data_IF_984663578878
#
_entry.id   IF_984663578878
#
_cell.length_a   1.000
_cell.length_b   1.000
_cell.length_c   1.000
_cell.angle_alpha   90.00
_cell.angle_beta   90.00
_cell.angle_gamma   90.00
#
_symmetry.space_group_name_H-M   'P 1'
#
loop_
_entity.id
_entity.type
_entity.pdbx_description
1 polymer ?
#
# COMPACT_ATOMS: atom_id res chain seq x y z
N UNK A 1 14.11 -11.07 3.69
CA UNK A 1 13.35 -10.08 4.76
C UNK A 1 12.42 -9.49 4.30
N UNK A 2 12.11 -9.53 5.58
CA UNK A 2 10.44 -8.36 5.04
C UNK A 2 10.74 -6.58 4.57
N UNK A 3 9.74 -6.44 4.05
CA UNK A 3 9.78 -5.56 3.14
C UNK A 3 8.31 -4.68 3.52
N UNK A 4 8.12 -3.61 3.68
CA UNK A 4 7.06 -2.69 3.98
C UNK A 4 6.96 -1.30 3.00
N UNK A 5 5.75 -0.71 2.46
CA UNK A 5 5.69 0.66 2.07
C UNK A 5 4.35 0.48 2.14
N UNK A 6 4.01 2.32 2.00
CA UNK A 6 2.76 2.57 2.01
C UNK A 6 2.35 2.96 0.94
N UNK A 7 1.02 2.94 0.06
CA UNK A 7 0.82 3.00 -1.10
C UNK A 7 -0.64 4.15 -0.89
N UNK A 8 -1.31 5.16 -1.81
CA UNK A 8 -2.57 5.73 -1.55
C UNK A 8 -3.84 4.44 -1.84
N UNK A 9 -4.70 4.56 -1.03
CA UNK A 9 -5.26 3.19 -1.12
C UNK A 9 -6.37 3.66 -2.92
N UNK A 10 -6.66 4.23 -3.30
CA UNK A 10 -7.23 4.78 -4.68
C UNK A 10 -6.18 4.45 -5.91
N UNK A 11 -5.10 4.32 -5.31
CA UNK A 11 -3.67 4.15 -6.06
C UNK A 11 -3.54 2.93 -6.77
N UNK A 12 -4.66 2.64 -7.87
CA UNK A 12 -4.94 1.09 -8.62
C UNK A 12 -3.65 0.44 -8.99
N UNK A 13 -3.20 1.43 -10.08
CA UNK A 13 -1.84 1.33 -10.80
C UNK A 13 -1.22 0.76 -9.94
N UNK A 14 -0.43 1.74 -8.61
CA UNK A 14 1.04 1.37 -8.38
C UNK A 14 0.56 -0.10 -7.54
N UNK A 15 -0.45 -0.32 -6.15
CA UNK A 15 -1.08 -1.63 -5.76
C UNK A 15 -1.24 -2.66 -6.84
N UNK A 16 -1.38 -2.85 -8.09
CA UNK A 16 -0.93 -3.68 -9.55
C UNK A 16 0.65 -4.16 -9.34
N UNK A 17 1.24 -3.35 -9.83
CA UNK A 17 2.87 -2.93 -9.84
C UNK A 17 2.74 -3.70 -8.22
N UNK A 18 2.54 -3.30 -7.74
CA UNK A 18 3.70 -3.87 -6.28
C UNK A 18 3.12 -5.41 -5.99
N UNK A 19 1.96 -5.48 -6.39
CA UNK A 19 1.07 -7.15 -6.03
C UNK A 19 1.94 -7.98 -7.34
N UNK A 20 2.50 -7.74 -8.42
CA UNK A 20 3.42 -7.78 -9.52
C UNK A 20 4.51 -8.45 -8.71
N UNK A 21 5.51 -7.48 -7.51
CA UNK A 21 6.55 -7.61 -6.88
C UNK A 21 6.33 -8.88 -5.85
N UNK A 22 5.37 -9.65 -5.88
CA UNK A 22 5.01 -10.34 -4.59
C UNK A 22 4.49 -9.35 -3.05
N UNK A 23 3.78 -8.02 -3.42
CA UNK A 23 3.73 -7.67 -2.39
C UNK A 23 2.15 -7.61 -2.15
N UNK A 24 1.65 -7.60 -1.06
CA UNK A 24 0.03 -8.03 -0.52
C UNK A 24 -0.12 -7.09 0.46
N UNK A 25 -1.54 -6.29 0.41
CA UNK A 25 -2.04 -5.35 0.88
C UNK A 25 -2.37 -6.28 2.70
N UNK A 26 -1.72 -5.60 3.77
CA UNK A 26 -2.14 -6.50 4.91
C UNK A 26 -2.86 -5.46 6.09
N UNK A 27 -2.80 -3.86 5.60
CA UNK A 27 -3.24 -2.78 6.44
C UNK A 27 -3.42 -1.76 5.88
N UNK A 28 -4.29 -1.04 6.61
CA UNK A 28 -5.11 -0.02 6.33
C UNK A 28 -4.30 1.60 7.60
N UNK A 29 -4.45 3.19 6.82
CA UNK A 29 -3.89 3.80 7.38
C UNK A 29 -5.45 4.66 6.96
N UNK A 30 -5.98 5.14 7.65
CA UNK A 30 -7.49 5.75 7.64
C UNK A 30 -6.61 7.24 7.33
N UNK A 31 -7.19 7.97 6.64
CA UNK A 31 -6.53 9.54 6.47
C UNK A 31 -5.22 9.62 6.69
N UNK A 32 -3.92 8.91 6.30
CA UNK A 32 -2.88 8.91 6.19
C UNK A 32 -2.35 9.80 5.49
N UNK A 33 -2.80 10.24 4.44
CA UNK A 33 -2.06 11.77 3.63
C UNK A 33 -2.55 12.57 3.93
N UNK A 34 -2.03 13.99 3.91
CA UNK A 34 -2.29 15.61 4.42
C UNK A 34 -4.16 15.77 3.26
N UNK A 35 -4.53 15.12 2.57
CA UNK A 35 -5.62 15.40 2.08
C UNK A 35 -7.02 14.31 1.92
N UNK A 36 -6.34 13.60 3.43
CA UNK A 36 -7.66 12.96 3.71
C UNK A 36 -7.13 11.02 3.18
N UNK A 37 -6.34 11.04 2.02
CA UNK A 37 -6.73 9.88 1.72
C UNK A 37 -6.36 8.64 2.66
N UNK A 38 -6.60 7.34 2.43
CA UNK A 38 -6.28 6.52 3.45
C UNK A 38 -4.68 5.86 2.84
N UNK A 39 -4.17 5.44 3.28
CA UNK A 39 -2.92 4.33 2.52
C UNK A 39 -3.11 2.82 2.98
N UNK A 40 -2.54 2.42 2.15
CA UNK A 40 -2.85 0.59 2.16
C UNK A 40 -1.30 -0.04 2.55
N UNK A 41 -0.73 -0.47 3.65
CA UNK A 41 0.74 -1.16 3.96
C UNK A 41 0.63 -2.23 3.31
N UNK A 42 1.85 -2.44 2.21
CA UNK A 42 1.88 -3.27 1.62
C UNK A 42 3.33 -4.29 2.13
N UNK A 43 3.45 -5.52 2.39
CA UNK A 43 4.02 -6.10 3.20
C UNK A 43 4.72 -7.30 1.56
N UNK A 44 6.09 -7.56 1.69
CA UNK A 44 6.52 -8.88 0.91
C UNK A 44 7.17 -9.36 1.61
N UNK A 45 7.09 -10.55 2.07
CA UNK A 45 7.93 -11.35 2.79
C UNK A 45 9.26 -12.32 2.20
#
# INVERSE_FOLDING_TARGET
PEMTLEVRAGNEVAIALYAGFGFAAEGRRPGYYPNGDDALILWRR
#
